data_IF_807664537293
#
_entry.id   IF_807664537293
#
_cell.length_a   1.000
_cell.length_b   1.000
_cell.length_c   1.000
_cell.angle_alpha   90.00
_cell.angle_beta   90.00
_cell.angle_gamma   90.00
#
_symmetry.space_group_name_H-M   'P 1'
#
loop_
_entity.id
_entity.type
_entity.pdbx_description
1 polymer ?
#
# COMPACT_ATOMS: atom_id res chain seq x y z
N UNK A 1 -43.00 -60.92 -5.18
CA UNK A 1 -44.32 -60.03 -4.62
C UNK A 1 -44.18 -59.19 -3.56
N UNK A 2 -43.88 -57.82 -3.01
CA UNK A 2 -43.65 -56.84 -2.20
C UNK A 2 -43.06 -57.20 -1.07
N UNK A 3 -42.00 -56.80 -0.82
CA UNK A 3 -41.49 -55.23 -0.28
C UNK A 3 -41.91 -55.06 1.42
N UNK A 4 -41.59 -54.68 2.24
CA UNK A 4 -41.44 -54.22 3.41
C UNK A 4 -39.90 -53.65 4.26
N UNK A 5 -39.11 -52.75 3.87
CA UNK A 5 -39.43 -51.43 4.62
C UNK A 5 -38.98 -51.96 6.22
N UNK A 6 -37.72 -51.76 6.56
CA UNK A 6 -37.79 -51.19 8.00
C UNK A 6 -36.31 -49.87 7.99
N UNK A 7 -37.06 -49.11 8.53
CA UNK A 7 -36.13 -47.39 8.02
C UNK A 7 -34.65 -47.92 8.44
N UNK A 8 -33.86 -46.95 8.12
CA UNK A 8 -32.62 -46.67 8.71
C UNK A 8 -33.00 -45.31 9.16
N UNK A 9 -32.13 -44.94 10.11
CA UNK A 9 -32.81 -43.27 10.98
C UNK A 9 -31.99 -42.49 9.94
N UNK A 10 -32.96 -41.38 9.76
CA UNK A 10 -32.30 -40.10 9.43
C UNK A 10 -31.79 -38.96 10.24
N UNK A 11 -30.11 -38.40 9.99
CA UNK A 11 -29.67 -37.45 10.38
C UNK A 11 -29.84 -36.58 9.53
N UNK A 12 -30.22 -35.75 8.88
CA UNK A 12 -29.86 -34.18 7.84
C UNK A 12 -28.75 -34.15 8.54
N UNK A 13 -27.44 -34.70 7.44
CA UNK A 13 -26.29 -34.36 7.39
C UNK A 13 -26.38 -32.89 6.33
N UNK A 14 -26.14 -31.85 7.31
CA UNK A 14 -26.17 -30.59 6.94
C UNK A 14 -25.16 -30.38 5.43
N UNK A 15 -25.68 -29.68 4.84
CA UNK A 15 -25.01 -29.38 3.77
C UNK A 15 -23.16 -29.77 3.01
N UNK A 16 -23.29 -31.02 2.83
CA UNK A 16 -22.00 -31.58 2.65
C UNK A 16 -21.45 -30.68 1.27
N UNK A 17 -20.18 -30.19 2.47
CA UNK A 17 -19.05 -30.07 1.53
C UNK A 17 -19.01 -30.22 -0.20
N UNK A 18 -19.65 -29.69 -0.76
CA UNK A 18 -18.98 -28.98 -2.28
C UNK A 18 -17.74 -28.69 -2.04
N UNK A 19 -16.56 -29.37 -2.86
CA UNK A 19 -15.23 -29.09 -2.50
C UNK A 19 -15.29 -27.26 -3.37
N UNK A 20 -15.27 -26.74 -2.15
CA UNK A 20 -14.87 -25.08 -3.10
C UNK A 20 -13.94 -25.08 -4.16
N UNK A 21 -13.52 -24.92 -4.90
CA UNK A 21 -12.74 -25.17 -6.28
C UNK A 21 -13.33 -24.14 -6.85
N UNK A 22 -14.45 -23.70 -7.18
CA UNK A 22 -14.41 -22.45 -7.52
C UNK A 22 -13.59 -21.26 -7.37
N UNK A 23 -13.29 -20.37 -8.29
CA UNK A 23 -12.36 -19.19 -8.51
C UNK A 23 -11.86 -18.34 -7.22
N UNK A 24 -10.90 -19.20 -6.07
CA UNK A 24 -10.75 -18.41 -4.97
C UNK A 24 -9.79 -17.26 -5.48
N UNK A 25 -10.93 -15.85 -4.81
CA UNK A 25 -10.18 -14.97 -5.12
C UNK A 25 -8.55 -14.51 -4.32
N UNK A 26 -7.90 -14.88 -5.43
CA UNK A 26 -6.30 -14.22 -5.11
C UNK A 26 -6.12 -12.91 -4.41
N UNK A 27 -7.02 -11.92 -4.82
CA UNK A 27 -6.97 -10.92 -4.29
C UNK A 27 -7.92 -10.76 -2.18
N UNK A 28 -8.72 -11.74 -2.51
CA UNK A 28 -9.54 -11.39 -0.77
C UNK A 28 -8.23 -12.67 -0.23
N UNK A 29 -7.49 -13.45 -1.04
CA UNK A 29 -6.92 -13.96 0.50
C UNK A 29 -5.54 -13.55 0.34
N UNK A 30 -5.52 -12.46 -0.06
CA UNK A 30 -4.26 -11.99 -0.44
C UNK A 30 -2.74 -12.38 -0.25
N UNK A 31 -2.69 -13.59 -1.61
CA UNK A 31 -1.74 -14.32 -1.88
C UNK A 31 -0.87 -12.75 -3.00
N UNK A 32 -0.97 -11.59 -2.97
CA UNK A 32 0.00 -10.90 -3.58
C UNK A 32 0.34 -9.26 -3.24
N UNK A 33 -0.09 -9.50 -1.56
CA UNK A 33 0.05 -8.60 -1.18
C UNK A 33 0.87 -9.08 0.33
N UNK A 34 2.21 -8.66 0.50
CA UNK A 34 3.26 -9.48 1.40
C UNK A 34 2.41 -8.32 2.90
N UNK A 35 2.09 -9.82 4.01
CA UNK A 35 1.54 -9.98 4.96
C UNK A 35 2.83 -8.63 6.05
N UNK A 36 3.21 -7.42 5.69
CA UNK A 36 4.64 -7.20 6.68
C UNK A 36 3.79 -7.00 7.80
N UNK A 37 5.13 -7.10 8.77
CA UNK A 37 4.78 -6.49 10.01
C UNK A 37 5.28 -4.44 10.07
N UNK A 38 4.79 -4.22 11.19
CA UNK A 38 5.22 -2.85 11.26
C UNK A 38 6.13 -2.25 11.44
N UNK A 39 6.91 -2.77 11.60
CA UNK A 39 8.81 -2.35 11.76
C UNK A 39 9.17 -2.50 10.04
N UNK A 40 8.83 -4.10 9.44
CA UNK A 40 8.88 -4.10 8.49
C UNK A 40 8.48 -3.27 7.38
N UNK A 41 7.30 -2.64 7.48
CA UNK A 41 6.66 -1.25 6.68
C UNK A 41 7.30 -0.18 6.85
N UNK A 42 7.76 0.36 8.11
CA UNK A 42 8.45 1.59 7.84
C UNK A 42 9.85 1.39 7.53
N UNK A 43 10.70 0.14 7.60
CA UNK A 43 12.19 0.00 6.49
C UNK A 43 11.46 0.37 5.23
N UNK A 44 10.73 -0.21 4.65
CA UNK A 44 10.22 0.13 3.29
C UNK A 44 9.44 1.28 3.48
N UNK A 45 9.18 1.99 3.76
CA UNK A 45 8.59 3.90 3.86
C UNK A 45 10.37 4.29 3.88
N UNK A 46 11.07 3.82 5.20
CA UNK A 46 12.57 4.09 4.54
C UNK A 46 13.45 4.36 3.14
N UNK A 47 13.13 2.83 2.73
CA UNK A 47 13.69 2.27 1.58
C UNK A 47 13.06 3.44 0.28
N UNK A 48 11.80 4.04 0.34
CA UNK A 48 10.97 4.26 -0.26
C UNK A 48 11.73 6.27 -0.38
N UNK A 49 11.90 6.84 0.63
CA UNK A 49 12.31 7.65 1.10
C UNK A 49 13.94 7.93 0.53
N UNK A 50 14.59 6.80 0.81
CA UNK A 50 16.09 6.75 0.18
C UNK A 50 15.88 6.43 -1.80
N UNK A 51 15.09 6.20 -1.99
CA UNK A 51 14.68 5.84 -3.44
C UNK A 51 14.15 7.13 -3.90
N UNK A 52 13.38 8.13 -3.27
CA UNK A 52 12.54 9.39 -3.70
C UNK A 52 14.12 10.54 -3.83
N UNK A 53 15.20 10.17 -2.96
CA UNK A 53 16.19 11.06 -3.05
C UNK A 53 17.26 10.71 -4.43
N UNK A 54 17.04 9.79 -4.68
CA UNK A 54 17.96 9.35 -6.07
C UNK A 54 16.95 9.89 -7.57
N UNK A 55 15.94 10.44 -7.21
CA UNK A 55 14.99 10.90 -8.85
C UNK A 55 15.58 12.68 -8.74
N UNK A 56 16.70 12.94 -7.89
CA UNK A 56 17.05 14.67 -8.02
C UNK A 56 17.93 14.54 -9.57
N UNK A 57 18.80 13.78 -9.87
CA UNK A 57 19.18 13.77 -10.88
C UNK A 57 18.50 13.61 -12.24
N UNK A 58 17.78 12.53 -11.90
CA UNK A 58 16.74 13.04 -13.07
C UNK A 58 15.71 13.67 -13.66
N UNK A 59 15.49 14.47 -12.30
CA UNK A 59 14.22 15.64 -12.47
C UNK A 59 16.01 16.21 -13.52
N UNK A 60 17.00 16.75 -13.18
CA UNK A 60 17.42 17.69 -13.91
C UNK A 60 18.10 17.47 -15.03
N UNK A 61 18.14 16.54 -15.22
CA UNK A 61 18.36 15.99 -16.73
C UNK A 61 16.89 15.98 -17.42
N UNK A 62 16.01 16.14 -16.45
CA UNK A 62 14.19 16.57 -17.80
C UNK A 62 13.86 14.78 -18.34
N UNK A 63 14.33 13.86 -17.19
CA UNK A 63 13.71 12.53 -17.88
C UNK A 63 12.67 12.05 -17.36
N UNK A 64 11.84 13.08 -17.93
CA UNK A 64 10.20 13.24 -17.11
C UNK A 64 9.34 11.39 -16.79
N UNK A 65 9.83 10.91 -18.06
CA UNK A 65 8.99 9.36 -18.08
C UNK A 65 9.70 8.61 -17.58
N UNK A 66 10.75 8.84 -17.11
CA UNK A 66 11.73 7.65 -16.29
C UNK A 66 11.19 8.61 -14.32
N UNK A 67 11.43 9.86 -14.42
CA UNK A 67 10.59 9.85 -13.06
C UNK A 67 9.25 9.57 -13.43
N UNK A 68 8.53 9.49 -13.88
CA UNK A 68 6.94 9.30 -13.81
C UNK A 68 6.71 7.49 -13.32
N UNK A 69 7.31 6.68 -13.61
CA UNK A 69 7.40 5.77 -13.83
C UNK A 69 8.38 4.82 -12.18
N UNK A 70 8.96 5.79 -11.93
CA UNK A 70 9.80 5.51 -10.65
C UNK A 70 9.05 6.06 -9.51
N UNK A 71 8.55 7.16 -9.71
CA UNK A 71 7.41 7.90 -8.62
C UNK A 71 6.11 6.68 -8.59
N UNK A 72 5.74 6.13 -9.54
CA UNK A 72 4.71 5.26 -9.58
C UNK A 72 5.26 3.87 -8.82
N UNK A 73 6.30 3.27 -9.14
CA UNK A 73 6.72 2.07 -8.85
C UNK A 73 7.01 2.67 -6.73
N UNK A 74 7.17 3.51 -7.01
CA UNK A 74 7.70 3.80 -5.34
C UNK A 74 6.38 3.78 -4.46
N UNK A 75 5.18 5.13 -5.03
CA UNK A 75 4.15 4.91 -4.15
C UNK A 75 3.11 3.70 -4.53
N UNK A 76 3.22 2.85 -5.17
CA UNK A 76 2.71 1.17 -5.52
C UNK A 76 2.07 0.56 -3.94
N UNK A 77 2.91 1.03 -3.23
CA UNK A 77 2.33 0.10 -1.89
C UNK A 77 2.14 0.91 -0.42
N UNK A 78 2.53 2.30 -1.13
CA UNK A 78 2.62 3.48 0.17
C UNK A 78 1.63 3.64 0.91
N UNK A 79 0.61 3.11 0.59
CA UNK A 79 -0.63 3.23 1.54
C UNK A 79 -1.03 2.16 2.21
N UNK A 80 -0.63 1.06 1.93
CA UNK A 80 -0.73 0.03 2.49
C UNK A 80 0.22 -0.25 3.70
N UNK A 81 1.59 0.66 3.39
CA UNK A 81 3.08 0.69 4.47
C UNK A 81 2.57 1.62 5.76
N UNK A 82 1.84 2.70 4.97
CA UNK A 82 1.44 3.97 6.09
C UNK A 82 0.34 3.26 6.70
N UNK A 83 -0.59 2.33 6.30
CA UNK A 83 -1.77 2.02 6.82
C UNK A 83 -0.96 1.21 8.58
N UNK A 84 -0.13 0.07 7.71
CA UNK A 84 0.58 -0.83 8.30
C UNK A 84 1.46 -0.69 9.63
N UNK A 85 2.15 0.35 9.41
CA UNK A 85 3.58 1.18 10.00
C UNK A 85 2.50 2.29 11.23
N UNK A 86 1.06 2.34 10.91
CA UNK A 86 0.29 2.93 12.18
C UNK A 86 0.36 1.82 13.70
N UNK A 87 0.05 0.77 13.17
CA UNK A 87 0.02 -0.26 14.25
C UNK A 87 1.09 0.26 14.89
N UNK A 88 2.59 0.45 15.05
CA UNK A 88 3.42 0.64 15.59
C UNK A 88 3.97 1.99 16.37
N UNK A 89 2.96 3.15 15.96
CA UNK A 89 3.30 4.40 16.54
C UNK A 89 1.85 4.30 17.71
N UNK A 90 2.10 5.23 18.85
CA UNK A 90 1.67 5.23 20.17
C UNK A 90 0.04 6.11 19.96
N UNK A 91 -0.58 5.65 20.44
CA UNK A 91 -2.45 5.82 19.94
C UNK A 91 -2.14 7.44 20.06
N UNK A 92 -1.90 8.11 21.46
CA UNK A 92 -1.66 9.52 21.37
C UNK A 92 -1.42 10.38 20.15
N UNK A 93 -0.44 9.86 19.40
CA UNK A 93 0.69 10.28 18.11
C UNK A 93 -0.03 9.77 17.13
N UNK A 94 -1.20 8.63 16.82
CA UNK A 94 -1.76 8.97 15.82
C UNK A 94 -2.64 9.68 15.21
N UNK A 95 -3.25 10.44 15.67
CA UNK A 95 -3.86 11.84 15.02
C UNK A 95 -3.08 12.36 14.08
N UNK A 96 -1.75 13.02 14.82
CA UNK A 96 -0.40 13.64 13.94
C UNK A 96 -0.20 12.86 12.72
N UNK A 97 0.27 11.24 12.91
CA UNK A 97 0.82 10.69 11.92
C UNK A 97 -0.53 10.33 10.86
N UNK A 98 -1.41 10.94 10.88
CA UNK A 98 -2.11 10.31 10.04
C UNK A 98 -2.61 11.69 9.16
N UNK A 99 -2.54 12.74 9.82
CA UNK A 99 -2.42 13.75 9.08
C UNK A 99 -1.05 14.04 8.37
N UNK A 100 0.30 14.13 9.00
CA UNK A 100 1.43 14.06 7.86
C UNK A 100 1.26 12.75 7.04
N UNK A 101 0.88 11.60 6.90
CA UNK A 101 0.77 10.39 6.15
C UNK A 101 -0.46 10.81 4.85
N UNK A 102 -1.24 11.51 5.32
CA UNK A 102 -2.37 12.34 4.26
C UNK A 102 -1.18 13.16 3.13
N UNK A 103 -0.54 14.33 4.09
CA UNK A 103 -0.27 15.08 3.29
C UNK A 103 0.88 14.59 2.67
N UNK A 104 1.64 13.34 2.77
CA UNK A 104 2.54 12.57 1.82
C UNK A 104 1.72 11.97 0.61
N UNK A 105 0.67 11.66 0.63
CA UNK A 105 0.07 11.51 -0.04
C UNK A 105 -0.26 12.21 -1.32
N UNK A 106 -1.02 13.32 -0.47
CA UNK A 106 -1.26 14.70 -1.49
C UNK A 106 -0.47 15.25 -2.00
N UNK A 107 0.84 15.35 -1.70
CA UNK A 107 2.45 15.68 -2.13
C UNK A 107 2.94 14.94 -3.38
N UNK A 108 2.63 13.39 -3.11
CA UNK A 108 3.09 12.61 -4.08
C UNK A 108 2.06 12.69 -5.08
N UNK A 109 0.41 12.59 -4.92
CA UNK A 109 -0.34 13.02 -5.75
C UNK A 109 -0.35 13.91 -7.02
N UNK A 110 0.19 14.91 -6.15
CA UNK A 110 0.49 16.08 -6.98
C UNK A 110 1.94 16.74 -7.86
N UNK A 111 3.02 15.71 -7.54
CA UNK A 111 4.06 15.28 -8.10
C UNK A 111 4.01 14.61 -9.33
N UNK A 112 3.03 13.40 -9.02
CA UNK A 112 2.60 12.74 -10.36
C UNK A 112 2.07 13.39 -11.57
N UNK A 113 1.07 14.45 -10.80
CA UNK A 113 0.42 15.62 -12.11
C UNK A 113 1.65 16.29 -12.12
N UNK A 114 2.50 16.70 -11.85
CA UNK A 114 3.00 18.03 -12.60
C UNK A 114 4.35 17.40 -13.31
N UNK A 115 4.60 16.18 -12.97
CA UNK A 115 5.92 15.70 -13.90
C UNK A 115 4.98 14.86 -14.89
N UNK A 116 3.70 14.38 -14.66
CA UNK A 116 2.97 13.95 -16.54
C UNK A 116 3.00 15.31 -16.77
N UNK A 117 2.63 16.66 -16.52
CA UNK A 117 2.42 17.99 -17.37
C UNK A 117 3.46 18.40 -17.16
N UNK A 118 4.92 17.90 -18.07
CA UNK A 118 6.45 18.51 -17.63
C UNK A 118 6.40 19.96 -17.51
N UNK A 119 6.28 20.55 -15.99
CA UNK A 119 6.35 21.75 -15.45
C UNK A 119 7.27 22.02 -14.70
N UNK A 120 9.04 22.44 -14.77
CA UNK A 120 9.53 22.15 -14.13
C UNK A 120 10.01 22.80 -12.41
N UNK A 121 9.12 24.18 -12.76
CA UNK A 121 9.23 24.63 -11.17
C UNK A 121 8.39 24.17 -10.24
N UNK A 122 7.16 23.65 -10.74
CA UNK A 122 6.38 22.88 -9.70
C UNK A 122 6.90 21.51 -9.39
N UNK A 123 7.64 21.04 -10.38
CA UNK A 123 7.58 19.97 -10.03
C UNK A 123 8.82 19.60 -8.87
N UNK A 124 10.37 20.34 -9.06
CA UNK A 124 11.17 20.68 -8.24
C UNK A 124 10.00 20.93 -6.84
N UNK A 125 9.26 21.72 -6.91
CA UNK A 125 8.38 22.61 -5.52
C UNK A 125 8.23 20.82 -4.77
N UNK A 126 7.32 20.73 -5.94
CA UNK A 126 6.47 19.06 -4.82
C UNK A 126 7.55 18.05 -4.57
N UNK A 127 8.57 18.17 -5.41
CA UNK A 127 9.82 16.95 -5.15
C UNK A 127 10.17 17.12 -3.62
N UNK A 128 10.84 18.52 -3.35
CA UNK A 128 11.26 18.78 -2.25
C UNK A 128 9.83 18.80 -1.10
N UNK A 129 9.04 19.19 -1.18
CA UNK A 129 7.86 18.91 0.02
C UNK A 129 7.54 17.54 -0.26
N UNK A 130 7.96 16.24 -1.09
CA UNK A 130 7.47 15.00 -0.98
C UNK A 130 8.24 14.65 0.50
N UNK A 131 9.76 15.12 -0.22
CA UNK A 131 10.86 14.86 0.78
C UNK A 131 10.74 15.40 2.27
N UNK A 132 10.56 16.36 2.61
CA UNK A 132 9.72 16.58 3.72
C UNK A 132 9.09 15.62 4.31
N UNK A 133 7.89 15.49 3.80
CA UNK A 133 6.98 14.61 4.49
C UNK A 133 7.39 13.39 4.80
N UNK A 134 8.12 12.74 3.47
CA UNK A 134 8.60 11.42 3.86
C UNK A 134 9.37 11.55 4.91
N UNK A 135 10.35 12.38 5.21
CA UNK A 135 11.09 12.57 6.57
C UNK A 135 10.18 12.93 7.31
N UNK A 136 9.53 13.48 8.16
CA UNK A 136 8.29 14.21 8.92
C UNK A 136 7.76 12.28 8.96
N UNK A 137 7.09 11.94 8.43
CA UNK A 137 6.57 10.34 8.55
C UNK A 137 7.89 9.64 9.43
N UNK A 138 8.45 9.12 8.71
CA UNK A 138 9.91 8.76 9.35
C UNK A 138 10.17 8.76 10.91
N UNK A 139 10.04 10.16 11.05
CA UNK A 139 10.41 10.41 12.71
C UNK A 139 9.23 9.70 13.77
N UNK A 140 7.84 9.24 13.34
CA UNK A 140 6.84 9.08 14.08
C UNK A 140 7.75 7.40 13.82
N UNK A 141 8.27 6.99 12.81
CA UNK A 141 8.53 4.97 13.12
C UNK A 141 9.79 4.76 13.60
N UNK A 142 10.08 5.78 14.10
CA UNK A 142 11.37 5.11 15.54
C UNK A 142 11.25 4.90 16.47
#
# INVERSE_FOLDING_TARGET
MAAEAAAVPSAPVGPGTVPRWGTRSYVRERFFEPGLTAEEAAARIRQTAEGMRTLRPMLETMSWKYVLFYVRLKSKYLDLDLTTAMAGVPEARRPDYVRVANELVDNMTEFDRFVRTPKVYESYLFYEKTLKSLDDVTEFLV
#
